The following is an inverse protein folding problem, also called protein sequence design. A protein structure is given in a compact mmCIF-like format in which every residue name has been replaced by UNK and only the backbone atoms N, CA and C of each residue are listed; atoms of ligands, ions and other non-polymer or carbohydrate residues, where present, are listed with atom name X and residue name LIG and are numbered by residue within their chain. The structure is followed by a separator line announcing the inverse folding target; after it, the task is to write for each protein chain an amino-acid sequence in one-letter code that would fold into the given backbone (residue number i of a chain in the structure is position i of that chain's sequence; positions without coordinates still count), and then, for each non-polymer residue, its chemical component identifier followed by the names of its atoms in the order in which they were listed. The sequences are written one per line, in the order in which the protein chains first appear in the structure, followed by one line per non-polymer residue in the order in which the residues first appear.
data_IF_243362995375
#
_entry.id   IF_243362995375
#
_cell.length_a   1.000
_cell.length_b   1.000
_cell.length_c   1.000
_cell.angle_alpha   90.00
_cell.angle_beta   90.00
_cell.angle_gamma   90.00
#
_symmetry.space_group_name_H-M   'P 1'
#
loop_
_entity.id
_entity.type
_entity.pdbx_description
1 polymer ?
#
# COMPACT_ATOMS: atom_id res chain seq x y z
N UNK A 1 24.18 5.37 -18.97
CA UNK A 1 23.48 5.43 -17.38
C UNK A 1 24.42 5.07 -16.22
N UNK A 2 23.69 5.51 -14.86
CA UNK A 2 24.38 4.92 -13.68
C UNK A 2 24.67 3.40 -13.60
N UNK A 3 23.72 2.87 -14.46
CA UNK A 3 23.91 0.89 -14.28
C UNK A 3 24.73 0.46 -15.26
N UNK A 4 25.51 1.48 -15.93
CA UNK A 4 26.55 0.82 -17.13
C UNK A 4 28.08 1.39 -16.38
N UNK A 5 28.32 2.09 -14.90
CA UNK A 5 29.18 3.14 -14.74
C UNK A 5 29.73 1.68 -13.54
N UNK A 6 28.98 1.10 -12.97
CA UNK A 6 29.16 0.13 -11.83
C UNK A 6 28.41 -1.39 -11.79
N UNK A 7 28.40 -1.82 -13.05
CA UNK A 7 27.48 -2.88 -13.58
C UNK A 7 27.79 -4.35 -12.68
N UNK A 8 26.91 -4.08 -11.55
CA UNK A 8 26.67 -5.35 -11.11
C UNK A 8 25.68 -6.11 -11.41
N UNK A 9 25.94 -7.52 -12.43
CA UNK A 9 25.48 -8.42 -12.69
C UNK A 9 24.10 -8.38 -12.02
N UNK A 10 22.81 -8.65 -12.44
CA UNK A 10 21.73 -8.80 -11.77
C UNK A 10 21.91 -10.46 -10.74
N UNK A 11 22.73 -11.31 -11.54
CA UNK A 11 23.12 -12.59 -11.24
C UNK A 11 23.92 -12.54 -9.82
N UNK A 12 24.49 -11.00 -9.90
CA UNK A 12 25.64 -11.08 -8.19
C UNK A 12 24.64 -10.55 -7.13
N UNK A 13 23.28 -9.98 -6.74
CA UNK A 13 22.48 -10.16 -6.24
C UNK A 13 22.22 -10.94 -5.10
N UNK A 14 22.95 -11.99 -5.12
CA UNK A 14 22.98 -13.51 -4.21
C UNK A 14 23.52 -13.18 -3.23
N UNK A 15 24.58 -12.17 -2.78
CA UNK A 15 25.32 -12.49 -1.49
C UNK A 15 24.64 -11.95 -0.21
N UNK A 16 24.57 -12.77 0.92
CA UNK A 16 24.02 -12.62 2.24
C UNK A 16 23.63 -11.38 2.31
N UNK A 17 24.52 -10.07 2.18
CA UNK A 17 24.13 -8.67 2.56
C UNK A 17 22.77 -8.15 2.06
N UNK A 18 22.89 -8.48 0.47
CA UNK A 18 22.07 -7.77 -0.28
C UNK A 18 20.72 -8.60 0.20
N UNK A 19 20.45 -9.61 0.27
CA UNK A 19 18.93 -9.93 1.30
C UNK A 19 18.17 -9.24 2.69
N UNK A 20 19.29 -8.86 3.35
CA UNK A 20 19.62 -8.03 4.66
C UNK A 20 19.19 -6.34 4.18
N UNK A 21 19.46 -6.22 3.10
CA UNK A 21 19.61 -4.66 2.23
C UNK A 21 18.20 -4.61 1.50
N UNK A 22 17.27 -5.75 0.84
CA UNK A 22 16.38 -5.83 0.39
C UNK A 22 15.27 -5.88 1.50
N UNK A 23 14.97 -6.69 2.33
CA UNK A 23 14.40 -6.46 3.42
C UNK A 23 14.07 -4.70 4.33
N UNK A 24 15.33 -4.07 4.57
CA UNK A 24 15.18 -3.26 4.84
C UNK A 24 14.39 -2.21 3.91
N UNK A 25 14.74 -2.30 2.57
CA UNK A 25 14.28 -1.41 1.40
C UNK A 25 12.47 -2.00 1.77
N UNK A 26 12.45 -2.81 1.71
CA UNK A 26 10.44 -3.51 2.09
C UNK A 26 10.18 -3.14 3.18
N UNK A 27 11.11 -2.82 4.16
CA UNK A 27 10.80 -2.23 5.98
C UNK A 27 10.00 -0.65 5.49
N UNK A 28 11.38 0.05 4.71
CA UNK A 28 10.57 1.26 4.52
C UNK A 28 10.00 1.19 3.82
N UNK A 29 9.28 0.85 2.67
CA UNK A 29 8.13 1.29 2.12
C UNK A 29 6.90 0.94 2.56
N UNK A 30 6.85 0.01 3.58
CA UNK A 30 5.32 -0.67 4.28
C UNK A 30 5.49 0.74 5.93
N UNK A 31 6.56 1.43 5.67
CA UNK A 31 6.59 2.35 6.92
C UNK A 31 5.52 3.18 7.48
N UNK A 32 4.91 3.12 6.72
CA UNK A 32 3.95 4.39 7.19
C UNK A 32 2.89 3.88 8.51
N UNK A 33 3.07 2.82 8.71
CA UNK A 33 2.07 2.65 9.96
C UNK A 33 2.69 2.48 11.58
N UNK A 34 4.10 3.30 11.27
CA UNK A 34 5.22 3.10 12.15
C UNK A 34 5.15 4.50 12.51
N UNK A 35 4.72 5.54 11.93
CA UNK A 35 4.62 7.00 12.05
C UNK A 35 3.96 7.62 12.84
N UNK A 36 3.87 9.07 13.29
CA UNK A 36 3.08 9.76 14.26
C UNK A 36 1.80 9.32 13.52
N UNK A 37 -0.04 9.39 14.16
CA UNK A 37 -0.83 9.14 13.64
C UNK A 37 -1.40 9.74 13.10
N UNK A 38 -1.02 11.05 12.53
CA UNK A 38 -1.57 12.06 11.78
C UNK A 38 -0.65 11.82 10.22
N UNK A 39 0.53 11.17 10.16
CA UNK A 39 1.19 10.49 8.88
C UNK A 39 0.36 9.65 8.60
N UNK A 40 0.41 8.73 9.71
CA UNK A 40 -0.42 7.18 9.05
C UNK A 40 -1.70 7.62 8.43
N UNK A 41 -2.59 7.94 9.12
CA UNK A 41 -3.58 8.67 8.64
C UNK A 41 -3.89 9.17 7.35
N UNK A 42 -2.99 9.97 6.92
CA UNK A 42 -2.58 10.69 5.97
C UNK A 42 -2.44 9.56 4.22
N UNK A 43 -1.30 9.11 5.29
CA UNK A 43 -0.72 8.08 3.71
C UNK A 43 -1.87 6.93 3.93
N UNK A 44 -2.64 6.27 4.85
CA UNK A 44 -3.64 5.69 4.41
C UNK A 44 -4.81 6.67 3.78
N UNK A 45 -5.33 7.33 3.67
CA UNK A 45 -6.35 8.48 3.23
C UNK A 45 -5.97 7.98 1.43
N UNK A 46 -4.35 8.33 1.15
CA UNK A 46 -3.95 8.82 -0.23
C UNK A 46 -4.01 7.43 -0.77
N UNK A 47 -3.91 6.62 0.10
CA UNK A 47 -3.87 4.83 -0.69
C UNK A 47 -4.97 4.05 -0.94
N UNK A 48 -5.98 4.86 0.05
CA UNK A 48 -7.57 4.21 -0.30
C UNK A 48 -8.15 5.34 -1.51
N UNK A 49 -7.72 6.26 -1.30
CA UNK A 49 -8.64 6.99 -2.40
C UNK A 49 -7.79 6.27 -3.79
N UNK A 50 -6.67 6.31 -3.86
CA UNK A 50 -6.23 5.54 -5.23
C UNK A 50 -6.90 4.05 -5.51
N UNK A 51 -6.36 3.14 -4.62
CA UNK A 51 -7.50 1.81 -4.40
C UNK A 51 -9.03 1.88 -4.80
N UNK A 52 -9.44 2.82 -4.62
CA UNK A 52 -10.75 3.24 -4.45
C UNK A 52 -11.08 4.09 -6.35
N UNK A 53 -10.05 4.50 -6.57
CA UNK A 53 -10.43 5.21 -8.30
C UNK A 53 -9.98 4.00 -8.98
N UNK A 54 -9.00 2.67 -8.30
CA UNK A 54 -8.81 1.70 -9.25
C UNK A 54 -9.84 0.95 -9.23
N UNK A 55 -10.76 0.92 -8.22
CA UNK A 55 -12.25 0.18 -8.46
C UNK A 55 -13.14 0.72 -9.18
N UNK A 56 -13.46 1.64 -9.33
CA UNK A 56 -14.26 2.53 -10.28
C UNK A 56 -14.14 2.75 -11.34
N UNK A 57 -12.71 2.71 -11.55
CA UNK A 57 -12.31 2.02 -12.97
C UNK A 57 -12.54 0.78 -13.55
N UNK A 58 -12.20 -0.27 -12.48
CA UNK A 58 -12.51 -1.69 -12.88
C UNK A 58 -14.13 -1.83 -12.87
N UNK A 59 -14.90 -0.83 -12.40
CA UNK A 59 -16.23 -1.17 -12.77
C UNK A 59 -17.11 -0.77 -14.02
N UNK A 60 -15.89 0.43 -14.10
CA UNK A 60 -16.48 0.86 -15.50
C UNK A 60 -15.95 -0.02 -16.68
N UNK A 61 -15.02 -0.11 -16.88
CA UNK A 61 -14.43 -1.44 -17.77
C UNK A 61 -15.09 -2.82 -17.82
N UNK A 62 -16.16 -3.15 -16.98
CA UNK A 62 -16.62 -4.48 -16.62
C UNK A 62 -15.76 -5.27 -15.91
N UNK A 63 -14.67 -4.74 -15.59
CA UNK A 63 -14.07 -5.93 -14.99
C UNK A 63 -14.13 -6.49 -13.24
N UNK A 64 -13.88 -7.44 -12.73
CA UNK A 64 -14.18 -8.02 -11.45
C UNK A 64 -13.35 -6.54 -10.62
N UNK A 65 -13.95 -6.24 -9.57
CA UNK A 65 -13.42 -5.18 -8.80
C UNK A 65 -12.23 -5.95 -7.86
N UNK A 66 -11.12 -5.18 -7.66
CA UNK A 66 -9.73 -5.65 -7.23
C UNK A 66 -10.42 -5.71 -5.67
N UNK A 67 -9.87 -6.79 -4.63
CA UNK A 67 -9.82 -6.43 -3.21
C UNK A 67 -9.22 -5.16 -2.87
N UNK A 68 -10.18 -5.16 -2.30
CA UNK A 68 -9.92 -3.65 -1.00
C UNK A 68 -10.36 -2.18 -2.14
N UNK A 69 -10.20 -2.19 -3.67
CA UNK A 69 -10.83 -1.44 -4.19
C UNK A 69 -12.33 -0.85 -4.65
N UNK A 70 -12.87 -1.44 -3.86
CA UNK A 70 -14.84 -1.01 -3.60
C UNK A 70 -14.84 -0.65 -2.24
N UNK A 71 -15.03 0.74 -2.41
CA UNK A 71 -16.02 1.73 -1.53
C UNK A 71 -16.63 1.16 -0.84
N UNK A 72 -17.62 0.80 -1.71
CA UNK A 72 -18.80 0.49 -1.08
C UNK A 72 -19.20 -0.76 -0.13
N UNK A 73 -18.24 -1.45 -0.37
CA UNK A 73 -18.06 -2.63 0.59
C UNK A 73 -16.37 -2.58 1.70
N UNK A 74 -15.50 -1.88 1.28
CA UNK A 74 -14.55 -1.70 1.81
C UNK A 74 -14.41 -1.26 3.23
N UNK A 75 -14.13 -1.85 4.39
CA UNK A 75 -13.91 -1.07 5.76
C UNK A 75 -12.22 -0.92 6.20
N UNK A 76 -12.38 0.16 5.74
CA UNK A 76 -11.15 0.73 5.75
C UNK A 76 -10.16 0.02 7.33
N UNK A 77 -10.88 0.10 8.36
CA UNK A 77 -10.35 0.22 9.90
C UNK A 77 -10.04 -1.49 9.86
N UNK A 78 -10.89 -1.97 8.94
CA UNK A 78 -10.63 -3.41 9.31
C UNK A 78 -9.59 -4.07 8.31
N UNK A 79 -9.35 -3.61 6.93
CA UNK A 79 -8.13 -3.72 6.19
C UNK A 79 -7.01 -3.35 6.68
N UNK A 80 -7.02 -2.12 7.30
CA UNK A 80 -5.61 -1.36 7.81
C UNK A 80 -5.11 -2.51 9.37
N UNK A 81 -6.26 -3.12 9.97
CA UNK A 81 -6.22 -3.57 11.04
C UNK A 81 -5.64 -5.29 10.84
N UNK A 82 -5.74 -6.01 9.36
CA UNK A 82 -5.18 -7.00 8.88
C UNK A 82 -3.57 -6.72 8.27
N UNK A 83 -3.71 -5.39 7.57
CA UNK A 83 -2.44 -5.27 7.32
C UNK A 83 -1.43 -4.82 8.15
N UNK A 84 -1.52 -4.06 9.29
CA UNK A 84 -0.82 -4.21 10.41
C UNK A 84 -0.21 -5.42 10.95
N UNK A 85 -1.43 -6.73 11.36
CA UNK A 85 -1.16 -7.92 11.99
C UNK A 85 -0.44 -8.74 11.15
N UNK A 86 -0.60 -8.65 9.71
CA UNK A 86 -0.17 -9.83 8.77
C UNK A 86 1.21 -9.38 8.03
N UNK A 87 1.03 -8.17 8.00
CA UNK A 87 2.61 -7.57 6.67
C UNK A 87 3.54 -6.63 7.94
N UNK A 88 3.05 -5.75 8.44
CA UNK A 88 3.63 -4.68 9.26
C UNK A 88 4.37 -5.33 9.91
N UNK A 89 3.69 -5.45 11.05
CA UNK A 89 4.00 -6.44 12.54
C UNK A 89 5.20 -6.96 12.78
N UNK A 90 5.03 -8.07 11.68
CA UNK A 90 6.33 -9.80 11.48
C UNK A 90 7.54 -8.55 11.25
N UNK A 91 6.63 -7.81 10.23
CA UNK A 91 8.55 -7.11 9.43
C UNK A 91 9.48 -6.03 10.42
N UNK A 92 8.37 -5.46 11.16
CA UNK A 92 8.72 -4.64 12.80
C UNK A 92 9.60 -5.19 13.74
N UNK A 93 9.14 -6.12 13.81
CA UNK A 93 9.05 -7.05 15.22
C UNK A 93 10.39 -8.00 15.14
N UNK A 94 10.97 -8.07 13.83
CA UNK A 94 12.29 -8.90 12.91
C UNK A 94 13.00 -7.77 13.02
N UNK A 95 12.75 -6.98 12.10
CA UNK A 95 13.56 -5.41 12.51
C UNK A 95 13.74 -4.86 14.27
N UNK A 96 13.34 -5.08 14.67
CA UNK A 96 13.44 -4.22 16.18
C UNK A 96 14.54 -5.44 16.65
N UNK A 97 14.31 -6.71 16.77
CA UNK A 97 15.29 -7.69 17.29
C UNK A 97 16.55 -7.62 16.86
N UNK A 98 16.96 -7.07 15.37
CA UNK A 98 18.38 -6.36 14.75
C UNK A 98 18.91 -4.86 14.79
N UNK A 99 17.89 -4.03 15.16
CA UNK A 99 17.66 -2.81 15.49
C UNK A 99 17.01 -2.20 16.48
N UNK A 100 17.72 -2.21 17.77
CA UNK A 100 17.38 -1.54 18.71
C UNK A 100 16.36 -0.30 18.92
N UNK A 101 16.84 0.65 18.01
CA UNK A 101 16.23 1.69 18.15
C UNK A 101 14.70 1.99 17.09
N UNK A 102 14.41 0.40 16.63
CA UNK A 102 13.22 0.32 15.46
C UNK A 102 12.11 0.01 17.19
N UNK A 103 12.59 -0.79 17.51
CA UNK A 103 12.03 -0.72 18.94
C UNK A 103 11.89 0.15 19.55
N UNK A 104 12.69 1.08 19.75
CA UNK A 104 12.33 2.64 20.41
C UNK A 104 11.62 3.38 19.79
N UNK A 105 11.59 3.63 18.47
CA UNK A 105 10.67 4.32 17.59
C UNK A 105 9.34 3.87 16.98
N UNK A 106 9.99 2.81 16.22
CA UNK A 106 8.63 2.40 15.66
C UNK A 106 7.87 1.70 16.09
N UNK A 107 7.98 0.80 17.13
CA UNK A 107 6.87 -0.05 17.81
C UNK A 107 6.11 1.11 18.37
N UNK A 108 5.85 2.14 19.26
CA UNK A 108 5.01 2.65 19.79
C UNK A 108 3.82 2.83 19.14
N UNK A 109 4.81 3.67 17.69
CA UNK A 109 3.60 3.95 16.92
C UNK A 109 2.60 3.23 16.17
N UNK A 110 3.59 1.83 15.82
CA UNK A 110 2.42 0.94 15.59
C UNK A 110 1.64 0.14 16.05
N UNK A 111 1.38 0.38 17.60
CA UNK A 111 0.87 -0.32 18.57
C UNK A 111 -0.28 1.03 18.60
N UNK A 112 0.09 2.41 18.44
CA UNK A 112 -0.57 3.53 18.83
C UNK A 112 -1.75 3.10 17.66
N UNK A 113 -0.43 3.07 16.36
CA UNK A 113 -1.98 3.14 15.00
C UNK A 113 -2.59 1.81 14.86
N UNK A 114 -2.69 0.86 15.65
CA UNK A 114 -3.51 -0.42 15.48
C UNK A 114 -4.71 -0.18 16.44
N UNK A 115 -4.06 0.49 17.73
CA UNK A 115 -5.19 0.45 18.37
C UNK A 115 -5.99 1.62 17.86
N UNK A 116 -5.80 2.82 17.39
CA UNK A 116 -6.81 3.58 16.39
C UNK A 116 -7.76 3.01 15.84
N UNK A 117 -6.90 2.22 14.91
CA UNK A 117 -7.78 1.36 14.46
C UNK A 117 -9.00 0.46 14.82
N UNK A 118 -8.59 -0.28 15.54
CA UNK A 118 -9.52 -1.01 16.32
C UNK A 118 -10.66 -0.29 17.31
N UNK A 119 -10.20 0.92 17.88
CA UNK A 119 -11.40 1.77 18.21
C UNK A 119 -12.35 1.92 16.92
N UNK A 120 -12.15 2.79 16.01
CA UNK A 120 -12.44 2.98 14.71
C UNK A 120 -13.57 2.05 14.71
N UNK A 121 -12.68 0.70 14.20
CA UNK A 121 -13.53 -0.85 13.64
C UNK A 121 -15.37 -0.62 14.52
N UNK A 122 -14.74 -0.82 16.26
CA UNK A 122 -15.69 -1.02 17.19
C UNK A 122 -16.49 0.11 17.22
N UNK A 123 -16.24 1.83 17.15
CA UNK A 123 -17.28 2.41 16.87
C UNK A 123 -18.31 1.98 15.16
N UNK A 124 -17.51 1.66 14.44
CA UNK A 124 -18.36 1.53 13.25
C UNK A 124 -19.33 0.23 13.39
N UNK A 125 -18.68 -0.76 14.06
CA UNK A 125 -20.03 -2.00 13.95
C UNK A 125 -20.79 -1.40 15.38
N UNK A 126 -20.83 -0.47 16.48
CA UNK A 126 -21.96 -0.54 17.44
C UNK A 126 -22.97 0.72 16.64
N UNK A 127 -22.48 1.79 15.56
CA UNK A 127 -23.15 2.75 14.97
C UNK A 127 -24.29 1.70 14.20
N UNK A 128 -23.30 0.60 13.48
CA UNK A 128 -24.41 -0.48 12.64
C UNK A 128 -25.26 -1.12 13.35
N UNK A 129 -25.27 -1.94 14.97
CA UNK A 129 -25.59 -2.60 15.61
C UNK A 129 -26.98 -1.49 16.31
N UNK A 130 -27.03 -0.58 16.50
CA UNK A 130 -27.58 0.44 16.81
C UNK A 130 -28.91 0.91 16.06
N UNK A 131 -28.23 1.08 14.53
CA UNK A 131 -29.25 1.41 13.70
C UNK A 131 -29.62 0.00 13.06
N UNK A 132 -29.91 -1.02 13.66
CA UNK A 132 -30.19 -2.26 13.23
C UNK A 132 -31.21 -2.62 14.39
N UNK A 133 -31.98 -2.00 15.19
CA UNK A 133 -32.77 -2.37 16.35
C UNK A 133 -34.25 -2.79 15.52
N UNK A 134 -33.98 -3.95 15.18
CA UNK A 134 -35.46 -5.32 14.69
C UNK A 134 -34.93 -6.54 14.21
N UNK A 135 -33.98 -7.16 14.69
CA UNK A 135 -34.10 -8.31 14.13
C UNK A 135 -32.72 -9.06 14.15
N UNK A 136 -32.13 -10.55 14.89
CA UNK A 136 -30.89 -11.36 14.97
C UNK A 136 -29.72 -11.15 13.98
N UNK A 137 -28.68 -10.64 14.63
CA UNK A 137 -27.42 -10.56 14.27
C UNK A 137 -26.29 -10.40 14.86
N UNK A 138 -26.50 -11.69 16.34
CA UNK A 138 -25.01 -11.91 16.25
C UNK A 138 -24.05 -12.53 15.54
N UNK A 139 -24.26 -13.61 14.35
CA UNK A 139 -24.12 -13.87 13.37
C UNK A 139 -22.90 -12.98 12.28
N UNK A 140 -23.22 -11.99 12.34
CA UNK A 140 -22.52 -10.81 11.39
C UNK A 140 -21.31 -10.30 11.63
N UNK A 141 -21.18 -10.04 12.33
CA UNK A 141 -19.38 -9.28 13.17
C UNK A 141 -18.10 -10.53 13.00
N UNK A 142 -18.94 -11.42 13.91
CA UNK A 142 -17.93 -12.73 13.22
C UNK A 142 -17.81 -13.33 11.68
N UNK A 143 -18.77 -12.59 10.97
CA UNK A 143 -18.59 -13.34 9.89
C UNK A 143 -17.38 -12.17 8.58
N UNK A 144 -17.63 -10.83 9.28
CA UNK A 144 -16.32 -9.47 8.63
C UNK A 144 -15.22 -9.95 9.52
N UNK A 145 -14.84 -10.47 10.25
CA UNK A 145 -13.65 -10.62 10.70
C UNK A 145 -13.12 -11.95 9.72
N UNK A 146 -13.86 -13.14 9.65
CA UNK A 146 -13.81 -14.04 8.97
C UNK A 146 -13.56 -14.24 7.47
N UNK A 147 -14.95 -13.29 6.57
CA UNK A 147 -14.34 -12.68 5.34
C UNK A 147 -12.81 -12.46 5.21
N UNK A 148 -12.60 -11.09 6.11
CA UNK A 148 -11.02 -10.49 5.83
C UNK A 148 -10.05 -11.62 5.68
N UNK A 149 -10.63 -12.72 7.11
CA UNK A 149 -9.27 -13.29 7.47
C UNK A 149 -9.16 -14.76 5.99
N UNK A 150 -10.53 -14.91 5.27
CA UNK A 150 -10.43 -15.68 4.70
C UNK A 150 -9.54 -15.19 2.98
N UNK A 151 -10.17 -13.53 2.84
CA UNK A 151 -9.99 -12.89 1.70
C UNK A 151 -8.24 -12.88 1.73
N UNK A 152 -7.51 -12.54 3.20
CA UNK A 152 -5.91 -12.26 3.30
C UNK A 152 -5.27 -13.81 2.65
N UNK A 153 -6.08 -14.79 3.10
CA UNK A 153 -5.71 -16.18 3.09
C UNK A 153 -5.32 -16.61 1.72
N UNK A 154 -6.66 -16.67 0.94
CA UNK A 154 -6.47 -16.62 -0.49
C UNK A 154 -5.88 -16.00 -1.33
N UNK A 155 -5.42 -14.82 -0.65
CA UNK A 155 -4.21 -13.50 -1.37
C UNK A 155 -3.14 -14.35 -1.07
N UNK A 156 -2.50 -14.42 -0.24
CA UNK A 156 -1.38 -15.21 0.42
C UNK A 156 -0.79 -16.60 -0.36
N UNK A 157 -2.24 -17.51 -0.33
CA UNK A 157 -1.97 -18.67 -0.99
C UNK A 157 -2.31 -19.09 -2.36
N UNK A 158 -2.72 -17.85 -3.14
CA UNK A 158 -2.88 -18.01 -4.87
C UNK A 158 -1.84 -16.80 -5.07
N UNK A 159 -1.58 -15.71 -4.47
CA UNK A 159 -0.08 -15.11 -4.83
C UNK A 159 0.63 -16.05 -5.19
N UNK A 160 1.29 -15.89 -6.79
CA UNK A 160 2.19 -16.84 -7.61
C UNK A 160 3.30 -15.62 -6.73
N UNK A 161 4.39 -16.57 -6.39
CA UNK A 161 5.59 -16.42 -5.33
C UNK A 161 6.22 -14.91 -5.31
N UNK A 162 6.19 -13.89 -4.39
CA UNK A 162 6.46 -12.53 -4.02
C UNK A 162 5.45 -11.53 -4.78
N UNK A 163 4.41 -11.80 -4.51
CA UNK A 163 3.32 -10.82 -4.24
C UNK A 163 3.57 -10.22 -2.59
N UNK A 164 4.64 -9.70 -2.75
CA UNK A 164 5.05 -8.73 -1.58
C UNK A 164 3.97 -7.44 -2.20
N UNK A 165 2.84 -6.64 -1.19
CA UNK A 165 2.24 -5.64 -1.25
C UNK A 165 3.39 -4.56 -1.09
N UNK A 166 4.04 -4.44 -2.00
CA UNK A 166 4.79 -3.27 -2.36
C UNK A 166 4.36 -2.28 -2.80
N UNK A 167 3.77 -0.40 -2.36
CA UNK A 167 3.44 0.48 -2.33
C UNK A 167 4.15 0.72 -3.67
N UNK A 168 4.65 0.42 -4.07
CA UNK A 168 5.36 0.61 -5.41
C UNK A 168 4.77 -0.33 -6.52
N UNK A 169 3.66 -0.47 -6.33
CA UNK A 169 2.85 -1.93 -7.36
C UNK A 169 1.95 -0.76 -8.23
N UNK A 170 1.66 0.38 -7.99
CA UNK A 170 0.67 1.32 -8.53
C UNK A 170 1.02 1.84 -9.72
N UNK A 171 1.93 1.40 -10.45
CA UNK A 171 2.31 1.60 -11.83
C UNK A 171 2.83 0.19 -12.90
N UNK A 172 1.66 0.21 -13.52
CA UNK A 172 1.85 -0.08 -14.85
C UNK A 172 0.05 -0.40 -15.93
N UNK A 173 -0.89 0.24 -15.73
CA UNK A 173 -1.67 0.44 -16.34
C UNK A 173 -1.33 0.70 -18.13
N UNK A 174 -0.53 0.39 -18.66
CA UNK A 174 -0.24 0.96 -19.61
C UNK A 174 -1.79 1.13 -20.73
N UNK A 175 -2.33 1.72 -21.60
CA UNK A 175 -3.10 1.51 -22.25
C UNK A 175 -2.38 0.73 -23.74
N UNK A 176 -2.86 0.08 -24.27
CA UNK A 176 -2.87 -0.26 -25.86
C UNK A 176 -2.38 0.55 -26.87
N UNK A 177 -1.07 0.18 -27.61
CA UNK A 177 -0.97 1.36 -28.77
C UNK A 177 -2.10 1.36 -29.71
N UNK A 178 -2.60 2.37 -29.43
CA UNK A 178 -3.70 2.97 -30.56
C UNK A 178 -2.83 3.23 -31.86
N UNK A 179 -3.07 3.77 -33.26
CA UNK A 179 -2.17 3.84 -34.72
C UNK A 179 -1.39 5.36 -34.29
N UNK A 180 -0.30 5.27 -34.53
CA UNK A 180 0.55 6.27 -34.49
C UNK A 180 0.01 7.25 -35.62
N UNK A 181 -0.80 8.84 -35.37
CA UNK A 181 -0.78 9.83 -36.23
C UNK A 181 0.66 10.32 -35.59
N UNK A 182 1.37 10.50 -36.74
CA UNK A 182 2.59 11.45 -36.68
C UNK A 182 2.61 12.67 -36.17
N UNK A 183 2.08 13.25 -34.67
CA UNK A 183 1.97 14.75 -34.89
C UNK A 183 3.74 15.42 -34.53
N UNK A 184 4.58 15.87 -35.79
CA UNK A 184 6.05 16.12 -35.89
C UNK A 184 5.32 18.00 -34.91
N UNK A 185 5.82 17.74 -33.50
CA UNK A 185 6.13 19.35 -32.89
C UNK A 185 7.28 20.13 -33.17
N UNK A 186 6.89 21.32 -33.97
CA UNK A 186 7.95 22.05 -34.15
C UNK A 186 8.09 22.84 -33.08
N UNK A 187 9.51 22.66 -32.41
CA UNK A 187 10.08 23.64 -31.82
C UNK A 187 10.48 24.80 -31.51
N UNK A 188 10.28 25.55 -31.21
CA UNK A 188 10.39 27.66 -31.52
C UNK A 188 12.15 27.70 -31.15
N UNK A 189 12.65 28.40 -31.81
CA UNK A 189 14.01 28.41 -31.94
C UNK A 189 14.56 29.56 -30.48
N UNK A 190 15.51 28.88 -29.77
CA UNK A 190 16.23 29.70 -28.45
C UNK A 190 16.81 31.33 -28.94
N UNK A 191 15.95 31.86 -27.89
CA UNK A 191 17.12 33.22 -27.99
C UNK A 191 18.17 33.14 -27.45
N UNK A 192 19.18 33.53 -28.46
CA UNK A 192 20.70 34.20 -27.80
C UNK A 192 20.75 35.05 -27.02
N UNK A 193 20.38 34.84 -26.22
CA UNK A 193 21.27 36.42 -25.73
C UNK A 193 22.71 36.56 -25.26
N UNK A 194 23.15 37.91 -25.66
CA UNK A 194 24.38 38.33 -25.88
C UNK A 194 24.11 39.26 -24.87
N UNK A 195 24.85 39.12 -23.19
CA UNK A 195 25.00 39.84 -22.58
C UNK A 195 26.64 40.96 -22.92
N UNK A 196 26.50 42.16 -23.61
CA UNK A 196 27.72 42.85 -23.15
C UNK A 196 27.76 43.76 -22.15
N UNK A 197 29.36 43.70 -21.65
CA UNK A 197 29.61 44.60 -20.66
C UNK A 197 29.63 45.81 -20.98
N UNK A 198 29.38 46.79 -20.61
CA UNK A 198 29.46 48.25 -19.78
C UNK A 198 28.94 48.16 -18.61
#
# INVERSE_FOLDING_TARGET
SMVEAQGRDPGGWSAPGDSFLCFLLHACDISAQCKPRHLALAWTSRCFAEFFRQGDLEKEHGLPVSPQCDRATTVVSSAQIGFVKFVVKPTYDLLAELLPKVAEICSPELESNLEHWRQRLDRTTDLMSATKGSGDSEGRAGGVKAQVMRRWTTFRDHAPGRAVISASSVNVLRPPPGPTQSLVMSLPPRRSGTESMD
#
